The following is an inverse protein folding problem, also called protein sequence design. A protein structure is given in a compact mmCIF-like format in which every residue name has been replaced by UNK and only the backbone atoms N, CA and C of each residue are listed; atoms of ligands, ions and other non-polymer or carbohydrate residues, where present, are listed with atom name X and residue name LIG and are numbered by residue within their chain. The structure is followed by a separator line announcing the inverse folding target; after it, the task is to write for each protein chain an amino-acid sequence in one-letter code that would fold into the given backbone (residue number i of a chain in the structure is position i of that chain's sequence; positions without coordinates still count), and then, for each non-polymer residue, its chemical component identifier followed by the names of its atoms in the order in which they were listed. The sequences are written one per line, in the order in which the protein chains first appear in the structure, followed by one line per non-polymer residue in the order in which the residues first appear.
data_IF_616193218241
#
_entry.id   IF_616193218241
#
_cell.length_a   1.000
_cell.length_b   1.000
_cell.length_c   1.000
_cell.angle_alpha   90.00
_cell.angle_beta   90.00
_cell.angle_gamma   90.00
#
_symmetry.space_group_name_H-M   'P 1'
#
loop_
_entity.id
_entity.type
_entity.pdbx_description
1 polymer ?
#
# COMPACT_ATOMS: atom_id res chain seq x y z
N UNK A 1 -8.38 29.05 8.84
CA UNK A 1 -8.61 29.11 7.73
C UNK A 1 -8.87 27.43 6.96
N UNK A 2 -9.93 26.58 6.75
CA UNK A 2 -9.89 25.44 6.55
C UNK A 2 -9.63 25.20 4.88
N UNK A 3 -8.15 24.79 4.67
CA UNK A 3 -7.89 23.97 3.24
C UNK A 3 -9.05 23.59 3.20
N UNK A 4 -10.13 23.38 1.90
CA UNK A 4 -11.25 22.62 1.45
C UNK A 4 -10.31 20.87 0.91
N UNK A 5 -9.64 20.24 1.53
CA UNK A 5 -8.81 18.74 0.90
C UNK A 5 -9.97 18.30 0.27
N UNK A 6 -9.87 17.74 -0.66
CA UNK A 6 -10.67 16.24 -1.37
C UNK A 6 -10.65 15.03 -0.68
N UNK A 7 -11.06 14.54 -0.23
CA UNK A 7 -11.39 13.00 0.47
C UNK A 7 -11.53 12.16 -0.57
N UNK A 8 -10.57 11.15 -0.67
CA UNK A 8 -10.73 9.89 -1.54
C UNK A 8 -11.54 9.11 -1.84
N UNK A 9 -13.02 9.50 -1.44
CA UNK A 9 -14.14 9.25 -2.28
C UNK A 9 -14.84 9.96 -3.07
N UNK A 10 -14.40 10.98 -3.00
CA UNK A 10 -14.91 12.17 -4.13
C UNK A 10 -13.76 12.24 -5.17
N UNK A 11 -12.63 11.24 -5.76
CA UNK A 11 -11.56 11.44 -6.19
C UNK A 11 -12.57 10.61 -7.71
N UNK A 12 -12.85 11.83 -8.52
CA UNK A 12 -13.36 11.88 -9.73
C UNK A 12 -12.20 11.93 -11.24
N UNK A 13 -11.96 11.63 -12.23
CA UNK A 13 -11.21 11.33 -13.47
C UNK A 13 -11.40 13.12 -13.61
N UNK A 14 -10.35 13.73 -14.14
CA UNK A 14 -10.69 15.09 -14.93
C UNK A 14 -10.49 16.46 -14.28
N UNK A 15 -10.43 16.10 -12.88
CA UNK A 15 -10.27 17.06 -11.85
C UNK A 15 -8.64 17.55 -12.25
N UNK A 16 -8.74 18.83 -12.50
CA UNK A 16 -7.41 19.84 -12.55
C UNK A 16 -7.19 20.70 -11.10
N UNK A 17 -5.79 20.07 -10.30
CA UNK A 17 -5.27 20.61 -9.00
C UNK A 17 -6.28 19.60 -7.72
N UNK A 18 -6.05 18.42 -7.86
CA UNK A 18 -6.23 17.93 -6.88
C UNK A 18 -5.25 18.11 -5.89
N UNK A 19 -5.98 18.34 -4.43
CA UNK A 19 -5.36 18.26 -3.28
C UNK A 19 -6.16 17.55 -1.88
N UNK A 20 -5.44 16.65 -1.75
CA UNK A 20 -5.83 15.90 -0.72
C UNK A 20 -4.76 15.69 0.69
N UNK A 21 -5.01 15.52 1.83
CA UNK A 21 -4.28 14.90 2.84
C UNK A 21 -4.55 13.42 3.24
N UNK A 22 -3.32 12.96 2.98
CA UNK A 22 -3.13 11.28 2.97
C UNK A 22 -1.88 10.98 3.65
N UNK A 23 -2.05 10.28 4.71
CA UNK A 23 -1.06 9.07 5.50
C UNK A 23 -0.37 7.83 4.29
N UNK A 24 0.67 7.82 3.98
CA UNK A 24 1.45 6.78 3.37
C UNK A 24 1.43 5.49 4.48
N UNK A 25 0.30 4.40 4.02
CA UNK A 25 0.63 3.35 4.80
C UNK A 25 1.40 2.48 4.20
N UNK A 26 1.87 2.22 3.32
CA UNK A 26 3.10 1.40 2.68
C UNK A 26 3.11 1.93 1.31
N UNK A 27 5.14 1.40 0.97
CA UNK A 27 5.51 1.50 -0.37
C UNK A 27 6.38 0.49 -1.06
N UNK A 28 5.79 0.39 -1.79
CA UNK A 28 6.82 -0.55 -2.68
C UNK A 28 7.30 -0.24 -3.91
N UNK A 29 8.44 -0.89 -4.27
CA UNK A 29 9.03 -0.68 -5.40
C UNK A 29 9.19 -2.11 -6.22
N UNK A 30 8.62 -1.88 -7.64
CA UNK A 30 8.79 -2.63 -9.15
C UNK A 30 9.87 -2.24 -9.77
N UNK A 31 10.61 -3.98 -9.54
CA UNK A 31 12.23 -3.83 -10.15
C UNK A 31 12.17 -4.46 -11.38
N UNK A 32 12.67 -3.84 -12.73
CA UNK A 32 12.91 -4.66 -13.81
C UNK A 32 13.20 -5.99 -13.78
N UNK A 33 12.59 -7.10 -14.48
CA UNK A 33 13.29 -8.30 -14.13
C UNK A 33 14.65 -8.07 -15.17
N UNK A 34 14.82 -7.50 -16.11
CA UNK A 34 16.31 -7.66 -16.94
C UNK A 34 17.57 -7.05 -16.31
N UNK A 35 16.44 -6.10 -15.50
CA UNK A 35 18.14 -5.11 -14.92
C UNK A 35 17.57 -5.27 -13.09
N UNK A 36 18.18 -6.07 -12.41
CA UNK A 36 17.51 -5.90 -10.92
C UNK A 36 17.84 -4.19 -10.23
N UNK A 37 19.12 -3.87 -10.71
CA UNK A 37 19.50 -2.68 -10.27
C UNK A 37 17.99 -1.25 -10.48
N UNK A 38 17.67 -1.59 -11.48
CA UNK A 38 16.80 -0.78 -11.95
C UNK A 38 15.23 -0.70 -11.46
N UNK A 39 14.60 0.42 -10.95
CA UNK A 39 13.14 0.56 -10.11
C UNK A 39 12.15 1.33 -11.69
N UNK A 40 11.87 0.42 -11.49
CA UNK A 40 10.55 0.89 -12.92
C UNK A 40 9.26 2.19 -12.40
N UNK A 41 8.69 1.35 -10.90
CA UNK A 41 7.62 1.96 -10.40
C UNK A 41 8.01 2.20 -9.04
N UNK A 42 7.46 3.42 -8.38
CA UNK A 42 7.09 2.98 -6.71
C UNK A 42 5.71 3.24 -6.54
N UNK A 43 5.32 2.47 -6.40
CA UNK A 43 3.82 2.13 -5.62
C UNK A 43 3.61 2.48 -3.96
N UNK A 44 2.58 3.44 -4.04
CA UNK A 44 2.16 3.80 -2.54
C UNK A 44 0.46 3.51 -2.43
N UNK A 45 0.68 2.85 -0.94
CA UNK A 45 -0.81 3.32 -0.46
C UNK A 45 -0.73 4.56 0.34
N UNK A 46 -2.13 5.06 -0.04
CA UNK A 46 -2.84 6.08 0.30
C UNK A 46 -3.67 6.05 1.08
N UNK A 47 -3.69 6.33 2.28
CA UNK A 47 -4.99 6.54 3.51
C UNK A 47 -5.29 8.39 4.08
N UNK A 48 -6.74 8.26 3.89
CA UNK A 48 -7.24 9.56 3.99
C UNK A 48 -7.94 9.20 5.49
N UNK A 49 -8.50 10.51 5.66
CA UNK A 49 -9.05 10.43 7.22
C UNK A 49 -10.09 9.49 7.50
N UNK A 50 -11.10 9.82 6.61
CA UNK A 50 -12.58 8.59 6.93
C UNK A 50 -12.22 7.45 5.88
N UNK A 51 -10.72 6.60 6.46
CA UNK A 51 -10.52 5.46 5.96
C UNK A 51 -10.11 4.79 4.31
N UNK A 52 -10.41 5.95 3.47
CA UNK A 52 -10.37 5.56 2.27
C UNK A 52 -8.89 5.04 2.07
N UNK A 53 -8.88 4.20 0.84
CA UNK A 53 -7.32 3.86 0.38
C UNK A 53 -7.40 3.93 -0.85
N UNK A 54 -6.30 5.10 -1.67
CA UNK A 54 -6.02 4.87 -2.61
C UNK A 54 -4.92 4.58 -3.66
N UNK A 55 -4.53 3.77 -4.45
CA UNK A 55 -3.06 3.41 -5.02
C UNK A 55 -2.86 4.15 -5.84
N UNK A 56 -1.58 4.80 -5.17
CA UNK A 56 -0.57 5.93 -6.18
C UNK A 56 0.88 5.16 -6.29
N UNK A 57 0.80 5.24 -7.81
CA UNK A 57 2.18 5.51 -8.57
C UNK A 57 3.21 6.61 -8.64
N UNK A 58 4.21 6.41 -8.79
CA UNK A 58 5.77 6.81 -9.66
C UNK A 58 6.23 6.29 -10.72
N UNK A 59 6.27 7.03 -11.65
CA UNK A 59 7.17 6.49 -12.65
C UNK A 59 9.00 6.50 -12.28
N UNK A 60 9.69 5.80 -12.69
CA UNK A 60 10.98 6.17 -12.80
C UNK A 60 11.96 7.14 -12.90
N UNK A 61 11.30 7.92 -13.54
CA UNK A 61 11.77 9.36 -13.63
C UNK A 61 11.60 10.17 -12.08
N UNK A 62 11.09 9.75 -11.69
CA UNK A 62 10.16 10.87 -10.41
C UNK A 62 10.74 9.99 -8.90
N UNK A 63 11.15 8.64 -8.86
CA UNK A 63 11.12 7.57 -7.85
C UNK A 63 12.31 7.89 -7.35
N UNK A 64 12.83 8.87 -7.98
CA UNK A 64 14.55 9.46 -6.78
C UNK A 64 14.05 10.22 -6.37
N UNK A 65 13.44 11.37 -6.43
CA UNK A 65 12.53 12.46 -6.28
C UNK A 65 11.61 12.07 -4.78
N UNK A 66 10.71 11.38 -4.95
CA UNK A 66 10.10 10.68 -3.89
C UNK A 66 10.28 9.97 -3.00
N UNK A 67 11.20 8.92 -3.11
CA UNK A 67 11.91 8.51 -2.27
C UNK A 67 12.52 8.98 -1.32
N UNK A 68 13.28 10.56 -1.45
CA UNK A 68 13.68 11.29 -0.54
C UNK A 68 12.51 12.06 0.42
N UNK A 69 11.16 12.50 -0.49
CA UNK A 69 10.46 13.49 0.34
C UNK A 69 9.28 12.59 0.79
N UNK A 70 9.36 11.10 0.39
CA UNK A 70 8.03 10.66 1.17
C UNK A 70 8.61 9.23 2.04
N UNK A 71 7.75 8.85 3.35
CA UNK A 71 8.33 7.72 4.54
C UNK A 71 6.92 7.23 4.37
N UNK A 72 7.35 5.76 5.25
CA UNK A 72 5.84 5.15 5.28
C UNK A 72 5.49 5.48 6.63
N UNK A 73 4.41 5.44 7.06
CA UNK A 73 3.38 5.89 8.49
C UNK A 73 3.88 7.37 8.22
N UNK A 74 4.21 8.37 7.34
CA UNK A 74 4.66 10.00 7.99
C UNK A 74 2.78 10.09 6.77
N UNK A 75 2.12 11.30 7.15
CA UNK A 75 0.73 11.96 6.86
C UNK A 75 1.92 13.56 6.04
N UNK A 76 1.12 13.22 4.84
CA UNK A 76 1.62 14.68 3.70
C UNK A 76 0.20 14.86 3.08
N UNK A 77 0.26 16.29 2.57
CA UNK A 77 -0.01 16.89 1.96
C UNK A 77 -0.03 16.87 0.32
N UNK A 78 -0.85 16.08 -0.25
CA UNK A 78 -0.63 15.41 -1.40
C UNK A 78 -1.38 16.60 -2.82
N UNK A 79 -0.33 17.27 -3.57
CA UNK A 79 -0.91 18.12 -4.76
C UNK A 79 -0.58 17.74 -5.91
N UNK A 80 -1.40 18.16 -7.13
CA UNK A 80 -1.11 17.99 -8.48
C UNK A 80 -1.12 16.53 -8.67
N UNK A 81 -1.46 15.56 -8.39
CA UNK A 81 -1.54 13.81 -8.52
C UNK A 81 -2.56 13.86 -10.10
N UNK A 82 -2.25 13.10 -11.22
CA UNK A 82 -3.45 12.84 -11.90
C UNK A 82 -4.64 11.51 -11.83
N UNK A 83 -5.63 11.58 -11.91
CA UNK A 83 -5.94 10.56 -11.58
C UNK A 83 -6.64 9.98 -12.86
N UNK A 84 -6.50 8.63 -12.18
CA UNK A 84 -6.17 7.72 -13.59
C UNK A 84 -7.45 6.59 -13.45
N UNK A 85 -8.11 5.41 -14.40
CA UNK A 85 -9.06 4.09 -14.15
C UNK A 85 -8.10 3.18 -13.10
N UNK A 86 -8.36 2.05 -12.14
CA UNK A 86 -7.34 1.22 -11.79
C UNK A 86 -7.97 0.05 -12.99
N UNK A 87 -7.48 -0.09 -14.06
CA UNK A 87 -8.01 -1.34 -15.13
C UNK A 87 -7.24 -2.14 -14.77
N UNK A 88 -6.00 -2.83 -13.94
CA UNK A 88 -4.75 -3.57 -13.39
C UNK A 88 -5.83 -4.61 -12.92
N UNK A 89 -5.65 -5.49 -13.70
CA UNK A 89 -6.18 -7.27 -13.06
C UNK A 89 -5.54 -7.62 -11.40
N UNK A 90 -4.83 -6.73 -11.32
CA UNK A 90 -4.17 -7.00 -9.66
C UNK A 90 -4.88 -5.27 -9.13
N UNK A 91 -5.37 -5.40 -8.28
CA UNK A 91 -5.99 -4.48 -7.94
C UNK A 91 -5.58 -4.74 -6.59
N UNK A 92 -5.04 -3.50 -5.56
CA UNK A 92 -4.13 -2.97 -4.71
C UNK A 92 -5.40 -2.91 -3.39
N UNK A 93 -5.94 -1.53 -4.62
CA UNK A 93 -7.28 -0.87 -3.74
C UNK A 93 -8.64 -1.44 -4.52
N UNK A 94 -9.77 -1.50 -3.27
CA UNK A 94 -10.84 -1.75 -4.72
C UNK A 94 -11.97 -0.27 -5.04
N UNK A 95 -10.50 1.00 -4.94
CA UNK A 95 -11.09 1.92 -5.72
C UNK A 95 -11.44 2.00 -7.28
N UNK A 96 -12.16 2.73 -7.84
CA UNK A 96 -12.30 2.55 -9.08
C UNK A 96 -11.09 3.54 -9.83
N UNK A 97 -10.49 4.24 -9.04
CA UNK A 97 -9.39 5.09 -9.84
C UNK A 97 -8.10 4.86 -8.91
N UNK A 98 -6.67 4.84 -9.82
CA UNK A 98 -5.89 5.01 -9.20
C UNK A 98 -5.08 6.75 -9.60
N UNK A 99 -3.79 6.85 -8.57
CA UNK A 99 -3.41 8.11 -8.66
C UNK A 99 -1.64 8.09 -9.28
N UNK A 100 -1.56 8.63 -10.12
CA UNK A 100 -0.45 8.34 -11.16
C UNK A 100 -0.11 10.24 -10.71
N UNK A 101 1.83 9.88 -10.09
CA UNK A 101 2.57 11.00 -9.86
C UNK A 101 3.12 11.68 -11.42
N UNK A 102 2.96 12.98 -11.03
CA UNK A 102 3.46 13.95 -12.41
C UNK A 102 4.72 14.78 -11.65
N UNK A 103 5.81 15.12 -12.31
CA UNK A 103 6.71 15.90 -12.05
C UNK A 103 6.63 17.37 -11.19
N UNK A 104 5.49 17.63 -11.42
CA UNK A 104 4.75 18.78 -10.65
C UNK A 104 3.63 18.64 -9.50
N UNK A 105 4.03 17.00 -8.90
CA UNK A 105 3.28 16.90 -7.91
C UNK A 105 4.19 16.95 -6.47
N UNK A 106 3.32 17.90 -5.35
CA UNK A 106 4.37 17.64 -4.68
C UNK A 106 3.76 16.72 -3.32
N UNK A 107 4.53 16.14 -2.34
CA UNK A 107 4.40 15.70 -0.88
C UNK A 107 4.75 17.21 -0.01
N UNK A 108 3.67 18.16 0.96
CA UNK A 108 4.33 18.58 2.08
C UNK A 108 3.87 17.61 3.25
N UNK A 109 5.19 17.84 4.04
CA UNK A 109 4.65 16.81 5.27
C UNK A 109 4.18 17.99 6.13
N UNK A 110 2.82 17.00 6.62
CA UNK A 110 2.23 17.98 7.54
C UNK A 110 1.61 16.97 8.72
N UNK A 111 1.62 17.35 10.18
CA UNK A 111 1.02 16.92 11.17
C UNK A 111 -0.32 16.29 11.29
N UNK A 112 -0.72 15.35 10.62
CA UNK A 112 -2.32 15.45 11.15
C UNK A 112 -2.58 13.95 12.03
N UNK A 113 -3.09 13.91 12.87
CA UNK A 113 -3.06 13.06 13.71
C UNK A 113 -4.52 12.03 13.49
N UNK A 114 -5.26 12.97 13.05
CA UNK A 114 -6.76 12.60 12.69
C UNK A 114 -6.84 10.81 11.53
N UNK A 115 -5.82 11.29 10.81
CA UNK A 115 -5.82 9.98 10.10
C UNK A 115 -5.13 8.64 10.55
N UNK A 116 -5.49 7.69 10.36
CA UNK A 116 -5.59 6.18 11.45
C UNK A 116 -4.22 5.61 10.62
N UNK A 117 -3.36 5.13 11.30
CA UNK A 117 -2.08 4.62 11.21
C UNK A 117 -2.19 3.55 10.18
N UNK A 118 -3.55 3.08 10.97
CA UNK A 118 -3.67 1.18 10.26
C UNK A 118 -4.93 1.25 9.94
N UNK A 119 -5.26 0.86 8.45
CA UNK A 119 -6.71 0.39 8.31
C UNK A 119 -6.93 -0.69 7.80
N UNK A 120 -6.87 -1.40 8.86
CA UNK A 120 -7.47 -2.69 8.86
C UNK A 120 -8.93 -3.34 8.02
N UNK A 121 -8.71 -3.91 7.73
CA UNK A 121 -10.44 -4.64 7.50
C UNK A 121 -10.26 -6.29 6.99
N UNK A 122 -10.56 -6.28 8.47
CA UNK A 122 -10.42 -8.06 8.65
C UNK A 122 -11.86 -8.71 8.56
N UNK A 123 -11.46 -9.99 7.47
CA UNK A 123 -12.78 -10.75 6.73
C UNK A 123 -12.63 -11.67 8.15
N UNK A 124 -13.64 -11.84 7.89
CA UNK A 124 -14.54 -13.51 8.67
C UNK A 124 -13.76 -14.58 7.67
N UNK A 125 -13.35 -15.70 9.10
CA UNK A 125 -12.93 -16.98 8.12
C UNK A 125 -13.04 -17.67 7.27
N UNK A 126 -14.57 -17.66 7.57
CA UNK A 126 -15.68 -18.20 6.57
C UNK A 126 -15.84 -17.60 5.31
N UNK A 127 -15.87 -16.33 4.54
CA UNK A 127 -15.62 -15.56 3.66
C UNK A 127 -14.20 -15.95 3.08
N UNK A 128 -12.74 -16.24 3.55
CA UNK A 128 -11.31 -16.35 3.13
C UNK A 128 -11.80 -17.70 2.41
N UNK A 129 -12.55 -18.58 3.35
CA UNK A 129 -12.75 -20.22 2.65
C UNK A 129 -13.54 -19.79 1.16
N UNK A 130 -14.18 -19.15 1.66
CA UNK A 130 -15.39 -19.31 0.38
C UNK A 130 -14.91 -18.22 -1.16
N UNK A 131 -13.84 -17.13 -0.98
CA UNK A 131 -12.96 -16.79 -1.83
C UNK A 131 -12.18 -17.40 -2.87
N UNK A 132 -12.44 -17.90 -4.27
CA UNK A 132 -11.95 -18.62 -4.97
C UNK A 132 -10.51 -18.17 -4.89
N UNK A 133 -9.29 -18.53 -5.61
CA UNK A 133 -7.45 -17.41 -5.71
C UNK A 133 -7.95 -16.63 -6.41
N UNK A 134 -8.79 -16.04 -7.09
CA UNK A 134 -9.20 -15.34 -8.25
C UNK A 134 -9.85 -13.83 -7.47
N UNK A 135 -10.30 -14.03 -6.01
CA UNK A 135 -10.76 -12.98 -5.71
C UNK A 135 -10.10 -12.78 -4.60
N UNK A 136 -8.52 -13.32 -4.11
CA UNK A 136 -7.92 -12.78 -2.98
C UNK A 136 -7.03 -11.94 -3.85
N UNK A 137 -6.87 -11.37 -5.48
CA UNK A 137 -6.29 -10.77 -5.76
C UNK A 137 -6.52 -9.40 -5.90
N UNK A 138 -8.10 -8.90 -5.98
CA UNK A 138 -8.89 -7.97 -6.37
C UNK A 138 -9.21 -7.13 -5.45
N UNK A 139 -8.81 -7.06 -4.21
CA UNK A 139 -8.78 -6.48 -2.99
C UNK A 139 -8.58 -6.51 -1.53
N UNK A 140 -7.82 -6.73 -1.06
CA UNK A 140 -7.27 -6.49 0.09
C UNK A 140 -5.85 -6.90 0.28
N UNK A 141 -4.79 -6.50 -0.43
CA UNK A 141 -3.38 -6.74 0.05
C UNK A 141 -3.15 -5.90 1.47
N UNK A 142 -3.47 -6.42 2.52
CA UNK A 142 -2.85 -5.73 3.67
C UNK A 142 -3.17 -7.20 4.81
N UNK A 143 -2.67 -8.52 4.01
CA UNK A 143 -2.92 -9.85 4.29
C UNK A 143 -1.02 -10.19 4.33
N UNK A 144 -0.68 -9.88 3.06
CA UNK A 144 0.25 -10.59 2.42
C UNK A 144 1.86 -10.11 3.02
N UNK A 145 1.40 -8.73 3.26
CA UNK A 145 3.07 -8.02 4.04
C UNK A 145 3.79 -8.36 5.65
N UNK A 146 1.83 -8.55 6.22
CA UNK A 146 2.06 -9.06 7.90
C UNK A 146 2.90 -9.72 8.46
N UNK A 147 3.31 -10.50 7.33
CA UNK A 147 4.36 -12.05 7.48
C UNK A 147 5.42 -12.05 7.43
N UNK A 148 5.60 -11.06 6.95
CA UNK A 148 7.07 -10.83 6.68
C UNK A 148 8.17 -9.90 7.25
N UNK A 149 7.71 -8.96 8.24
CA UNK A 149 8.11 -8.12 9.06
C UNK A 149 8.30 -8.50 10.37
N UNK A 150 7.90 -9.79 11.03
CA UNK A 150 7.80 -9.85 12.28
C UNK A 150 8.77 -11.51 12.49
N UNK A 151 9.78 -11.04 11.97
CA UNK A 151 10.83 -12.15 12.34
C UNK A 151 12.32 -10.76 12.84
N UNK A 152 12.27 -10.68 13.65
CA UNK A 152 13.45 -10.28 14.72
C UNK A 152 13.53 -11.38 15.46
N UNK A 153 14.69 -12.69 15.31
CA UNK A 153 15.47 -13.19 15.81
C UNK A 153 15.79 -12.60 17.38
N UNK A 154 14.63 -13.05 18.31
CA UNK A 154 14.90 -12.88 19.68
C UNK A 154 15.29 -14.04 20.26
N UNK A 155 16.64 -14.83 20.33
CA UNK A 155 16.86 -15.63 21.04
C UNK A 155 16.31 -15.88 23.00
N UNK A 156 15.37 -16.41 23.13
CA UNK A 156 15.16 -16.94 24.08
C UNK A 156 15.11 -18.66 23.94
N UNK A 157 15.86 -19.19 24.48
CA UNK A 157 16.42 -20.37 25.47
C UNK A 157 15.76 -21.03 26.11
N UNK A 158 14.48 -21.67 26.12
CA UNK A 158 14.49 -22.54 27.03
C UNK A 158 13.15 -23.77 26.79
N UNK A 159 13.57 -24.52 26.48
CA UNK A 159 12.47 -26.25 27.00
C UNK A 159 11.49 -25.99 26.39
N UNK A 160 10.99 -27.14 25.12
CA UNK A 160 9.90 -28.31 24.53
C UNK A 160 8.42 -27.71 24.52
N UNK A 161 7.36 -27.43 23.63
CA UNK A 161 7.27 -28.16 22.11
C UNK A 161 6.88 -27.33 21.55
N UNK A 162 6.71 -27.66 20.02
CA UNK A 162 6.39 -27.26 18.95
C UNK A 162 6.96 -25.72 18.43
N UNK A 163 7.91 -26.27 17.30
CA UNK A 163 8.53 -25.72 16.37
C UNK A 163 7.99 -25.21 15.14
N UNK A 164 6.99 -24.10 15.35
CA UNK A 164 6.38 -23.72 14.28
C UNK A 164 7.16 -23.10 13.04
N UNK A 165 7.66 -23.96 12.10
CA UNK A 165 8.38 -23.31 10.90
C UNK A 165 7.67 -22.45 10.05
N UNK A 166 7.40 -21.30 9.74
CA UNK A 166 7.25 -20.86 8.51
C UNK A 166 8.14 -20.82 7.80
N UNK A 167 7.81 -21.88 6.85
CA UNK A 167 8.85 -22.04 5.28
C UNK A 167 8.22 -20.57 4.21
N UNK A 168 8.81 -19.64 3.77
CA UNK A 168 8.39 -18.79 2.79
C UNK A 168 8.88 -19.18 1.50
N UNK A 169 8.66 -20.55 1.06
CA UNK A 169 9.17 -20.44 -0.60
C UNK A 169 8.99 -19.37 -1.70
N UNK A 170 9.90 -18.78 -2.03
CA UNK A 170 9.40 -17.99 -3.32
C UNK A 170 8.58 -18.31 -4.49
N UNK A 171 7.25 -17.77 -4.05
CA UNK A 171 6.60 -18.16 -5.29
C UNK A 171 5.14 -18.70 -4.52
N UNK A 172 4.28 -17.79 -4.16
CA UNK A 172 2.89 -17.51 -3.90
C UNK A 172 1.91 -19.10 -3.06
N UNK A 173 2.40 -19.29 -2.14
CA UNK A 173 1.58 -19.76 -1.15
C UNK A 173 2.42 -20.33 -0.09
N UNK A 174 1.41 -19.85 1.03
CA UNK A 174 2.20 -19.99 2.51
C UNK A 174 0.95 -21.52 2.33
N UNK A 175 1.80 -22.60 3.00
CA UNK A 175 1.38 -23.93 3.30
C UNK A 175 1.38 -24.04 5.00
N UNK A 176 0.46 -24.46 5.67
CA UNK A 176 0.84 -24.85 7.02
C UNK A 176 0.84 -26.19 7.15
N UNK A 177 1.74 -26.64 7.71
CA UNK A 177 2.26 -28.02 8.05
C UNK A 177 2.28 -28.28 9.22
N UNK A 178 1.52 -28.50 10.11
CA UNK A 178 1.17 -29.06 11.69
C UNK A 178 1.85 -30.26 11.67
N UNK A 179 2.95 -30.85 12.19
CA UNK A 179 3.14 -32.46 12.43
C UNK A 179 3.14 -32.47 14.00
#
# INVERSE_FOLDING_TARGET
MSAKYTPISAVSGGRKNLKMCVRVAHIWLIREKKVPASIIFMNMLLVDEKGGRIHATARKDLVAKFRSMVQEGGTYQLENAIVGFNESPYKVTSHKHKLSMMHNSTFTKVHLPAIPMNVFEFKPFNEILSSTADEVSTGKTSILNVCCTLFLPISIRLGISYICFCFCIRNFKCYWSCN
#
